data_IF_606047153025
#
_entry.id   IF_606047153025
#
_cell.length_a   1.000
_cell.length_b   1.000
_cell.length_c   1.000
_cell.angle_alpha   90.00
_cell.angle_beta   90.00
_cell.angle_gamma   90.00
#
_symmetry.space_group_name_H-M   'P 1'
#
loop_
_entity.id
_entity.type
_entity.pdbx_description
1 polymer ?
#
# COMPACT_ATOMS: atom_id res chain seq x y z
N UNK A 1 -8.13 5.41 22.10
CA UNK A 1 -7.29 6.18 20.83
C UNK A 1 -6.55 4.60 20.47
N UNK A 2 -6.48 4.65 19.18
CA UNK A 2 -5.36 4.21 18.49
C UNK A 2 -4.18 4.63 19.12
N UNK A 3 -3.16 4.03 19.00
CA UNK A 3 -1.68 4.83 19.09
C UNK A 3 -0.61 3.87 17.86
N UNK A 4 -0.04 4.80 17.21
CA UNK A 4 1.16 4.36 16.62
C UNK A 4 1.50 2.84 17.08
N UNK A 5 2.10 3.11 18.13
CA UNK A 5 2.85 1.64 19.01
C UNK A 5 1.96 -0.02 18.98
N UNK A 6 1.07 0.23 18.51
CA UNK A 6 0.29 -0.91 18.53
C UNK A 6 -0.07 -1.89 17.34
N UNK A 7 0.84 -0.79 16.31
CA UNK A 7 0.52 -1.74 14.80
C UNK A 7 1.22 -2.20 14.82
N UNK A 8 1.73 -3.29 14.02
CA UNK A 8 2.95 -3.79 13.68
C UNK A 8 3.24 -3.88 12.24
N UNK A 9 2.70 -3.02 11.46
CA UNK A 9 2.76 -2.37 9.93
C UNK A 9 2.44 -0.76 9.93
N UNK A 10 2.75 -0.14 9.92
CA UNK A 10 2.61 1.50 8.96
C UNK A 10 2.77 1.82 7.65
N UNK A 11 1.70 2.31 6.96
CA UNK A 11 1.96 3.28 5.95
C UNK A 11 2.04 4.44 6.29
N UNK A 12 3.08 5.28 5.92
CA UNK A 12 3.24 7.16 6.18
C UNK A 12 2.74 7.49 4.82
N UNK A 13 1.93 7.91 4.43
CA UNK A 13 1.80 9.22 3.00
C UNK A 13 2.48 10.41 3.77
N UNK A 14 3.37 10.66 2.67
CA UNK A 14 4.22 12.39 2.64
C UNK A 14 3.89 13.23 1.60
N UNK A 15 2.89 14.39 2.05
CA UNK A 15 2.64 15.01 0.50
C UNK A 15 3.73 16.11 0.28
N UNK A 16 3.76 16.61 -0.76
CA UNK A 16 5.07 17.45 -1.62
C UNK A 16 5.08 18.63 -0.75
N UNK A 17 4.25 19.38 -0.51
CA UNK A 17 4.32 20.68 0.79
C UNK A 17 5.32 20.36 1.71
N UNK A 18 5.08 19.06 2.58
CA UNK A 18 6.40 18.67 3.83
C UNK A 18 7.41 18.74 3.38
N UNK A 19 7.94 18.72 2.01
CA UNK A 19 9.02 17.72 1.51
C UNK A 19 10.09 18.94 0.74
N UNK A 20 9.23 19.90 0.30
CA UNK A 20 9.43 20.94 -0.68
C UNK A 20 8.94 21.79 -0.69
N UNK A 21 9.82 23.17 -0.27
CA UNK A 21 9.30 24.52 0.30
C UNK A 21 9.00 25.23 -1.76
N UNK A 22 7.86 25.22 -1.26
CA UNK A 22 7.00 26.04 -2.60
C UNK A 22 7.64 26.97 -3.60
N UNK A 23 8.29 28.14 -2.62
CA UNK A 23 8.97 29.56 -3.31
C UNK A 23 10.31 29.30 -3.60
N UNK A 24 10.68 27.98 -2.97
CA UNK A 24 12.37 28.16 -3.47
C UNK A 24 12.77 26.78 -4.27
N UNK A 25 11.77 26.03 -4.36
CA UNK A 25 11.58 24.51 -5.27
C UNK A 25 12.64 23.57 -4.18
N UNK A 26 13.15 23.99 -2.86
CA UNK A 26 14.39 23.24 -2.30
C UNK A 26 13.34 22.29 -0.97
N UNK A 27 14.66 21.11 -1.43
CA UNK A 27 13.84 20.28 -0.09
C UNK A 27 14.01 20.56 1.49
N UNK A 28 13.27 20.69 2.14
CA UNK A 28 13.31 20.65 3.30
C UNK A 28 13.95 19.76 4.30
N UNK A 29 14.85 19.92 4.26
CA UNK A 29 15.56 19.18 4.83
C UNK A 29 15.42 18.86 6.28
N UNK A 30 15.36 19.67 7.07
CA UNK A 30 15.36 19.74 8.50
C UNK A 30 14.18 18.92 9.16
N UNK A 31 12.95 19.36 8.72
CA UNK A 31 11.73 18.23 8.16
C UNK A 31 12.13 16.92 8.25
N UNK A 32 12.96 16.69 6.92
CA UNK A 32 13.06 15.47 6.44
C UNK A 32 14.05 14.56 7.80
N UNK A 33 14.70 15.57 7.96
CA UNK A 33 15.61 14.66 9.22
C UNK A 33 14.89 14.20 10.37
N UNK A 34 13.71 15.15 11.04
CA UNK A 34 12.98 14.96 12.20
C UNK A 34 11.83 13.73 11.73
N UNK A 35 12.07 13.85 10.12
CA UNK A 35 10.72 12.31 10.10
C UNK A 35 12.18 11.37 10.19
N UNK A 36 13.14 11.23 10.14
CA UNK A 36 13.78 10.26 9.84
C UNK A 36 14.24 9.37 11.49
N UNK A 37 14.43 10.46 12.18
CA UNK A 37 14.20 10.11 13.72
C UNK A 37 12.67 9.41 14.60
N UNK A 38 11.57 9.84 13.63
CA UNK A 38 10.58 9.56 14.19
C UNK A 38 10.37 7.49 13.29
N UNK A 39 10.98 7.97 12.19
CA UNK A 39 10.83 6.55 11.20
C UNK A 39 12.00 5.15 12.05
N UNK A 40 12.73 6.10 12.57
CA UNK A 40 13.93 5.51 13.76
C UNK A 40 13.11 4.59 15.01
N UNK A 41 12.50 5.99 15.49
CA UNK A 41 12.06 5.57 16.61
C UNK A 41 11.01 3.94 16.41
N UNK A 42 10.61 4.17 15.15
CA UNK A 42 8.86 3.08 14.71
C UNK A 42 9.95 2.14 14.29
N UNK A 43 11.07 1.75 14.08
CA UNK A 43 11.64 0.75 13.61
C UNK A 43 12.23 -0.16 14.92
N UNK A 44 12.80 0.98 16.48
CA UNK A 44 13.20 0.57 17.62
C UNK A 44 12.13 -0.35 18.29
N UNK A 45 10.83 0.53 18.00
CA UNK A 45 9.79 -0.54 18.38
C UNK A 45 9.43 -1.79 17.93
N UNK A 46 10.08 -2.50 16.66
CA UNK A 46 9.77 -3.26 15.89
C UNK A 46 8.89 -3.05 14.98
N UNK A 47 8.25 -2.25 14.43
CA UNK A 47 7.39 -1.51 13.09
C UNK A 47 7.46 -1.55 12.17
N UNK A 48 7.11 -1.93 11.22
CA UNK A 48 7.49 -2.59 9.66
C UNK A 48 6.84 -1.07 9.17
N UNK A 49 7.86 -0.24 8.77
CA UNK A 49 7.23 0.96 8.00
C UNK A 49 7.46 1.47 6.25
N UNK A 50 6.50 1.90 5.54
CA UNK A 50 6.19 1.89 4.45
C UNK A 50 6.59 3.58 4.56
N UNK A 51 7.12 4.41 3.46
CA UNK A 51 6.61 5.64 3.13
C UNK A 51 6.23 5.82 1.71
N UNK A 52 5.06 6.69 1.78
CA UNK A 52 4.45 7.33 0.33
C UNK A 52 4.63 8.23 0.03
N UNK A 53 5.48 8.56 -0.68
CA UNK A 53 6.45 9.93 -0.56
C UNK A 53 5.71 10.65 -1.65
N UNK A 54 5.21 11.73 -1.80
CA UNK A 54 5.16 12.60 -3.33
C UNK A 54 6.14 13.72 -3.30
N UNK A 55 6.29 14.64 -4.39
CA UNK A 55 7.61 15.97 -4.22
C UNK A 55 8.67 15.59 -5.49
N UNK A 56 8.56 14.42 -6.21
CA UNK A 56 9.25 13.76 -7.30
C UNK A 56 9.47 15.07 -8.49
N UNK A 57 8.24 15.43 -9.05
CA UNK A 57 8.02 16.65 -10.12
C UNK A 57 8.32 18.50 -9.37
N UNK A 58 7.96 18.25 -7.73
CA UNK A 58 8.45 19.42 -6.91
C UNK A 58 9.98 19.44 -7.14
N UNK A 59 10.70 18.93 -6.83
CA UNK A 59 12.35 18.94 -6.76
C UNK A 59 12.42 18.86 -7.90
N UNK A 60 12.18 18.34 -8.76
CA UNK A 60 12.52 17.76 -10.34
C UNK A 60 12.41 19.54 -10.97
N UNK A 61 11.55 20.00 -10.69
CA UNK A 61 11.03 21.33 -11.63
C UNK A 61 12.11 22.55 -11.18
N UNK A 62 11.99 22.15 -9.76
CA UNK A 62 13.11 23.39 -9.28
C UNK A 62 14.75 22.59 -9.71
N UNK A 63 15.24 21.84 -9.76
CA UNK A 63 16.82 21.39 -10.52
C UNK A 63 16.44 22.25 -12.18
N UNK A 64 14.94 21.93 -12.83
CA UNK A 64 15.48 22.09 -14.34
C UNK A 64 15.21 23.85 -14.64
N UNK A 65 14.79 24.22 -13.46
CA UNK A 65 14.41 25.64 -13.44
C UNK A 65 13.35 26.31 -14.55
N UNK A 66 12.13 25.24 -14.31
CA UNK A 66 10.64 25.28 -14.64
C UNK A 66 10.06 25.67 -13.74
N UNK A 67 9.18 26.65 -14.80
CA UNK A 67 8.28 28.20 -14.14
C UNK A 67 7.30 26.85 -13.24
N UNK A 68 6.67 28.22 -12.04
CA UNK A 68 5.44 27.31 -11.04
C UNK A 68 4.53 26.76 -11.74
N UNK A 69 3.75 27.39 -12.47
CA UNK A 69 2.52 27.21 -13.27
C UNK A 69 2.58 25.90 -13.76
N UNK A 70 1.35 25.27 -13.65
CA UNK A 70 0.98 24.11 -14.59
C UNK A 70 1.76 23.37 -15.97
N UNK A 71 2.36 22.62 -15.53
CA UNK A 71 3.48 22.04 -16.50
C UNK A 71 2.78 21.23 -17.66
N UNK A 72 2.71 20.96 -18.96
CA UNK A 72 2.30 19.90 -19.95
C UNK A 72 2.88 18.75 -19.12
N UNK A 73 2.30 17.46 -19.91
CA UNK A 73 2.50 16.15 -19.01
C UNK A 73 3.87 15.80 -19.65
N UNK A 74 4.42 15.57 -20.78
CA UNK A 74 5.91 15.69 -20.89
C UNK A 74 6.87 16.22 -20.03
N UNK A 75 6.36 17.59 -19.92
CA UNK A 75 7.71 18.54 -19.13
C UNK A 75 7.26 18.11 -17.34
N UNK A 76 6.19 17.73 -16.95
CA UNK A 76 5.77 17.13 -15.78
C UNK A 76 6.55 15.73 -15.74
N UNK A 77 7.10 14.83 -16.41
CA UNK A 77 7.09 13.55 -16.52
C UNK A 77 8.69 13.75 -16.81
N UNK A 78 8.99 14.37 -17.53
CA UNK A 78 10.91 14.83 -16.79
C UNK A 78 11.15 15.38 -15.87
N UNK A 79 10.59 16.23 -15.28
CA UNK A 79 10.42 16.90 -13.77
C UNK A 79 10.69 15.91 -12.92
N UNK A 80 9.64 14.51 -12.93
CA UNK A 80 9.35 13.40 -12.07
C UNK A 80 10.43 12.83 -12.00
N UNK A 81 11.26 12.52 -13.62
CA UNK A 81 12.33 11.61 -13.45
C UNK A 81 13.89 12.24 -12.88
N UNK A 82 13.83 13.89 -13.16
CA UNK A 82 14.49 14.48 -12.41
C UNK A 82 15.04 13.98 -11.21
N UNK A 83 13.26 15.04 -10.35
CA UNK A 83 13.29 14.54 -9.14
C UNK A 83 13.27 13.58 -8.32
N UNK A 84 13.12 12.17 -9.05
CA UNK A 84 13.16 11.25 -8.31
C UNK A 84 14.26 10.64 -7.61
N UNK A 85 15.08 10.60 -8.61
CA UNK A 85 16.53 10.80 -7.82
C UNK A 85 17.37 11.44 -6.88
N UNK A 86 16.26 12.59 -6.55
CA UNK A 86 16.83 13.57 -5.79
C UNK A 86 16.12 12.80 -4.60
N UNK A 87 14.75 12.95 -4.55
CA UNK A 87 13.90 12.08 -3.61
C UNK A 87 14.60 11.07 -3.00
N UNK A 88 14.47 10.07 -3.16
CA UNK A 88 15.28 9.06 -3.35
C UNK A 88 16.29 9.37 -2.23
N UNK A 89 17.51 9.88 -2.88
CA UNK A 89 18.79 10.44 -1.96
C UNK A 89 18.60 10.74 -1.25
N UNK A 90 18.12 11.95 -1.08
CA UNK A 90 17.38 12.49 -0.14
C UNK A 90 16.78 11.83 1.46
N UNK A 91 15.95 10.87 0.91
CA UNK A 91 15.46 9.72 2.32
C UNK A 91 16.71 8.88 2.47
N UNK A 92 17.68 8.10 1.89
CA UNK A 92 18.47 7.56 1.72
C UNK A 92 19.92 8.49 2.81
N UNK A 93 19.95 9.60 2.44
CA UNK A 93 21.30 10.83 3.56
C UNK A 93 20.23 10.61 4.81
N UNK A 94 19.25 10.93 5.05
CA UNK A 94 18.33 11.10 5.84
C UNK A 94 17.96 10.19 6.89
N UNK A 95 17.65 8.59 6.30
CA UNK A 95 17.78 7.72 7.19
C UNK A 95 19.37 6.65 7.27
N UNK A 96 20.37 6.70 6.92
CA UNK A 96 21.75 5.54 6.64
C UNK A 96 22.37 6.38 8.46
N UNK A 97 21.71 7.86 8.40
CA UNK A 97 22.70 8.04 10.64
C UNK A 97 22.23 6.58 11.08
N UNK A 98 20.67 6.14 11.07
CA UNK A 98 19.95 5.61 12.03
C UNK A 98 19.95 4.08 11.47
N UNK A 99 21.12 3.44 10.70
CA UNK A 99 21.27 2.31 10.04
C UNK A 99 20.51 1.34 9.41
N UNK A 100 18.98 2.20 8.96
CA UNK A 100 18.02 2.46 8.07
C UNK A 100 18.25 2.49 6.77
N UNK A 101 18.00 1.02 5.68
CA UNK A 101 18.39 0.96 4.49
C UNK A 101 16.73 1.23 3.85
N UNK A 102 17.50 2.03 3.09
CA UNK A 102 15.88 2.05 1.76
C UNK A 102 16.22 1.23 0.77
N UNK A 103 14.89 1.23 0.25
CA UNK A 103 14.78 0.83 -1.16
C UNK A 103 13.51 1.49 -2.22
N UNK A 104 13.53 1.86 -3.10
CA UNK A 104 12.82 2.80 -4.11
C UNK A 104 12.43 2.10 -4.67
N UNK A 105 10.68 2.11 -4.58
CA UNK A 105 9.31 0.99 -5.04
C UNK A 105 8.58 2.41 -5.88
N UNK A 106 8.57 1.96 -7.59
CA UNK A 106 8.13 2.81 -8.15
C UNK A 106 6.67 1.78 -8.49
N UNK A 107 5.70 2.41 -8.82
CA UNK A 107 4.40 1.47 -8.67
C UNK A 107 3.15 2.63 -9.76
N UNK A 108 2.34 2.23 -10.28
CA UNK A 108 1.04 2.59 -10.91
C UNK A 108 0.18 1.99 -10.18
N UNK A 109 -1.26 3.46 -10.44
CA UNK A 109 -2.73 2.45 -9.95
C UNK A 109 -2.91 1.37 -10.41
N UNK A 110 -2.53 1.28 -11.69
CA UNK A 110 -3.08 0.40 -12.58
C UNK A 110 -2.41 -1.16 -12.41
N UNK A 111 -1.16 -0.87 -11.53
CA UNK A 111 -0.38 -2.61 -10.68
C UNK A 111 -1.28 -2.91 -9.99
N UNK A 112 -2.09 -2.34 -8.94
CA UNK A 112 -3.18 -2.76 -8.00
C UNK A 112 -4.17 -3.12 -8.68
N UNK A 113 -4.82 -3.01 -9.87
CA UNK A 113 -5.95 -3.36 -10.35
C UNK A 113 -5.48 -5.16 -11.60
N UNK A 114 -3.97 -4.82 -12.01
CA UNK A 114 -3.78 -6.34 -12.53
C UNK A 114 -3.17 -7.14 -11.48
N UNK A 115 -3.65 -8.48 -11.40
CA UNK A 115 -3.31 -8.94 -10.20
C UNK A 115 -1.95 -9.58 -10.59
N UNK A 116 -1.46 -9.97 -11.57
CA UNK A 116 0.25 -10.70 -11.39
C UNK A 116 0.74 -9.49 -10.70
N UNK A 117 0.59 -8.24 -11.17
CA UNK A 117 1.54 -6.48 -10.67
C UNK A 117 1.36 -6.77 -9.11
N UNK A 118 -0.21 -6.76 -8.87
CA UNK A 118 -0.39 -6.63 -7.37
C UNK A 118 0.55 -7.84 -7.03
N UNK A 119 0.56 -9.58 -7.12
CA UNK A 119 1.16 -10.14 -6.48
C UNK A 119 2.71 -9.77 -6.36
N UNK A 120 3.41 -9.45 -7.82
CA UNK A 120 4.81 -9.48 -7.70
C UNK A 120 5.18 -8.01 -6.65
N UNK A 121 4.25 -7.29 -6.86
CA UNK A 121 4.65 -6.07 -6.22
C UNK A 121 4.53 -5.72 -4.25
N UNK A 122 3.22 -6.86 -4.17
CA UNK A 122 3.23 -7.36 -2.93
C UNK A 122 4.01 -8.12 -2.27
N UNK A 123 4.93 -8.84 -2.88
CA UNK A 123 6.13 -10.04 -2.43
C UNK A 123 7.58 -9.39 -2.19
N UNK A 124 7.48 -8.35 -3.11
CA UNK A 124 8.70 -7.42 -3.38
C UNK A 124 8.36 -6.95 -2.16
N UNK A 125 7.38 -6.23 -2.11
CA UNK A 125 7.67 -4.98 -0.54
C UNK A 125 8.04 -5.50 0.63
N UNK A 126 6.73 -6.98 0.97
CA UNK A 126 6.84 -7.94 1.92
C UNK A 126 8.37 -8.66 2.52
N UNK A 127 9.14 -8.97 0.80
CA UNK A 127 10.51 -9.10 1.07
C UNK A 127 11.44 -8.30 1.77
N UNK A 128 11.16 -6.84 0.77
CA UNK A 128 12.00 -5.76 1.42
C UNK A 128 11.63 -5.40 3.03
N UNK A 129 10.30 -5.36 3.74
CA UNK A 129 10.18 -5.51 4.79
C UNK A 129 10.74 -6.53 5.87
N UNK A 130 10.10 -7.73 5.44
CA UNK A 130 11.27 -8.75 6.25
C UNK A 130 12.90 -8.97 6.15
N UNK A 131 13.64 -8.15 4.86
CA UNK A 131 15.44 -7.53 5.25
C UNK A 131 14.98 -6.50 6.30
N UNK A 132 14.42 -6.22 6.72
CA UNK A 132 14.03 -4.56 7.62
C UNK A 132 14.55 -3.33 6.66
N UNK A 133 14.34 -2.97 5.07
CA UNK A 133 14.30 -2.40 4.64
C UNK A 133 12.71 -1.32 5.05
N UNK A 134 13.31 -0.26 4.75
CA UNK A 134 12.29 0.75 5.03
C UNK A 134 12.43 1.33 3.19
N UNK A 135 10.63 0.71 2.67
CA UNK A 135 10.16 0.99 1.14
C UNK A 135 10.06 2.31 1.18
N UNK A 136 10.52 3.11 0.05
CA UNK A 136 9.89 4.45 -0.48
C UNK A 136 9.33 4.46 -1.72
N UNK A 137 8.01 4.49 -1.73
CA UNK A 137 7.14 3.96 -2.71
C UNK A 137 6.66 5.25 -3.35
N UNK A 138 6.66 6.02 -4.83
CA UNK A 138 6.08 6.47 -4.95
C UNK A 138 5.74 5.97 -6.32
N UNK A 139 4.69 6.99 -7.11
CA UNK A 139 4.01 6.82 -8.60
C UNK A 139 5.13 7.06 -9.58
N UNK A 140 4.82 6.01 -10.63
CA UNK A 140 5.50 5.88 -11.52
C UNK A 140 5.42 7.02 -12.54
N UNK A 141 5.81 8.20 -12.04
CA UNK A 141 5.18 9.23 -13.07
C UNK A 141 5.72 9.35 -14.62
N UNK A 142 7.24 8.88 -14.72
CA UNK A 142 7.15 8.55 -16.04
C UNK A 142 6.48 7.79 -17.04
N UNK A 143 5.23 6.96 -16.44
CA UNK A 143 4.55 5.94 -17.31
C UNK A 143 3.54 6.66 -17.35
N UNK A 144 2.93 7.46 -15.78
CA UNK A 144 1.48 7.24 -15.61
C UNK A 144 0.78 8.37 -16.23
N UNK A 145 -0.03 8.74 -16.46
CA UNK A 145 -1.13 9.85 -17.53
C UNK A 145 -1.98 10.05 -16.88
N UNK A 146 -2.55 9.32 -16.06
CA UNK A 146 -4.10 9.67 -15.50
C UNK A 146 -3.92 10.38 -13.76
N UNK A 147 -2.84 9.58 -13.15
CA UNK A 147 -2.50 9.94 -11.40
C UNK A 147 -1.72 10.91 -11.72
N UNK A 148 -0.93 11.44 -12.65
CA UNK A 148 0.14 12.64 -12.67
C UNK A 148 -0.90 13.87 -12.55
N UNK A 149 -2.19 14.06 -13.56
CA UNK A 149 -3.26 14.58 -13.77
C UNK A 149 -4.23 15.14 -12.55
N UNK A 150 -4.02 14.35 -11.15
CA UNK A 150 -4.91 14.61 -10.31
C UNK A 150 -3.76 14.68 -8.81
N UNK A 151 -2.71 14.59 -9.25
CA UNK A 151 -1.12 14.42 -8.01
C UNK A 151 -1.71 14.05 -6.32
N UNK A 152 -2.32 13.11 -6.60
CA UNK A 152 -2.81 12.27 -4.97
C UNK A 152 -2.11 10.70 -5.01
N UNK A 153 -1.38 11.00 -4.10
CA UNK A 153 -0.73 9.98 -3.46
C UNK A 153 -1.59 9.20 -2.20
N UNK A 154 -2.80 9.94 -2.10
CA UNK A 154 -3.34 9.65 -0.40
C UNK A 154 -3.59 8.09 -0.95
N UNK A 155 -4.83 7.98 -2.74
CA UNK A 155 -5.30 6.61 -3.15
C UNK A 155 -4.27 5.48 -3.33
N UNK A 156 -2.87 6.32 -3.64
CA UNK A 156 -1.57 5.44 -3.72
C UNK A 156 -1.38 4.75 -2.06
N UNK A 157 -1.31 5.48 -1.20
CA UNK A 157 -1.49 5.14 -0.04
C UNK A 157 -2.16 4.26 0.14
N UNK A 158 -3.64 4.07 0.57
CA UNK A 158 -4.11 3.61 0.85
C UNK A 158 -4.06 2.08 -0.32
N UNK A 159 -3.92 2.15 -1.65
CA UNK A 159 -3.72 0.81 -2.33
C UNK A 159 -2.15 0.08 -1.57
N UNK A 160 -1.40 0.92 -1.07
CA UNK A 160 -0.02 -0.15 -0.44
C UNK A 160 -0.36 -0.01 0.45
N UNK A 161 -1.13 0.29 1.65
CA UNK A 161 -1.59 -0.75 2.73
C UNK A 161 -2.25 -1.42 2.73
N UNK A 162 -2.98 -1.78 1.79
CA UNK A 162 -3.74 -2.90 1.42
C UNK A 162 -2.35 -4.22 1.14
N UNK A 163 -1.82 -3.79 0.03
CA UNK A 163 -0.78 -4.62 -0.61
C UNK A 163 -0.01 -5.36 0.17
N UNK A 164 0.41 -4.56 0.96
CA UNK A 164 0.98 -4.51 2.17
C UNK A 164 0.64 -5.19 3.74
N UNK A 165 -0.27 -5.21 3.68
CA UNK A 165 -1.60 -5.68 4.38
C UNK A 165 -1.35 -4.62 5.99
N UNK A 166 -0.86 -3.29 5.84
CA UNK A 166 -0.74 -2.61 6.83
C UNK A 166 -1.87 -2.39 7.91
N UNK A 167 -1.72 -2.30 9.33
CA UNK A 167 -2.68 -2.33 10.28
C UNK A 167 -3.17 -1.05 10.46
N UNK A 168 -1.83 0.24 10.03
CA UNK A 168 -2.64 1.66 10.15
C UNK A 168 -1.89 2.87 8.85
N UNK A 169 -2.22 3.46 8.47
CA UNK A 169 -2.32 4.38 7.27
C UNK A 169 -2.67 5.42 8.22
N UNK A 170 -1.10 6.47 7.70
CA UNK A 170 -0.61 7.84 8.21
C UNK A 170 -1.03 8.73 7.47
N UNK A 171 -1.93 9.53 6.99
CA UNK A 171 -1.68 10.76 5.98
C UNK A 171 -1.36 11.90 6.89
N UNK A 172 0.34 12.47 6.88
CA UNK A 172 0.74 13.26 6.97
C UNK A 172 0.34 14.88 6.19
N UNK A 173 -0.60 15.33 6.55
CA UNK A 173 -1.54 16.43 6.15
C UNK A 173 -1.17 18.10 6.36
N UNK A 174 -1.13 18.80 5.54
CA UNK A 174 -1.49 20.14 6.07
C UNK A 174 -3.14 20.08 6.67
N UNK A 175 -3.75 19.48 6.88
CA UNK A 175 -4.50 19.66 8.38
C UNK A 175 -4.57 19.10 9.47
N UNK A 176 -4.57 19.22 10.55
CA UNK A 176 -5.15 17.96 11.38
C UNK A 176 -5.96 17.27 11.79
N UNK A 177 -6.97 16.91 11.05
CA UNK A 177 -7.70 16.12 10.86
C UNK A 177 -9.25 16.46 9.94
N UNK A 178 -9.83 15.75 10.10
CA UNK A 178 -11.68 15.76 9.55
C UNK A 178 -12.53 16.49 10.17
N UNK A 179 -13.15 17.59 9.64
CA UNK A 179 -13.94 18.57 10.06
C UNK A 179 -15.50 18.49 9.93
N UNK A 180 -16.33 19.06 10.38
CA UNK A 180 -17.70 18.66 9.91
C UNK A 180 -18.40 20.04 8.67
N UNK A 181 -17.36 20.99 8.47
CA UNK A 181 -17.06 22.02 7.52
C UNK A 181 -15.91 22.66 7.24
N UNK A 182 -15.24 23.18 6.30
CA UNK A 182 -13.99 24.07 6.12
C UNK A 182 -13.70 25.17 7.34
N UNK A 183 -12.73 24.80 8.36
CA UNK A 183 -12.26 25.59 9.43
C UNK A 183 -11.71 26.80 9.39
N UNK A 184 -11.40 26.76 7.65
CA UNK A 184 -10.53 28.08 7.61
C UNK A 184 -12.27 29.44 7.61
N UNK A 185 -13.35 28.70 6.85
CA UNK A 185 -14.41 29.26 6.05
C UNK A 185 -15.42 29.92 7.86
N UNK A 186 -15.32 28.09 8.35
CA UNK A 186 -16.38 28.34 9.44
C UNK A 186 -15.94 27.97 10.53
N UNK A 187 -16.14 29.31 11.64
CA UNK A 187 -15.43 28.90 13.14
C UNK A 187 -16.09 27.88 13.86
N UNK A 188 -17.32 27.68 13.48
CA UNK A 188 -18.32 26.67 14.07
C UNK A 188 -17.84 25.12 13.79
N UNK A 189 -17.18 24.86 12.72
CA UNK A 189 -16.35 23.81 12.23
C UNK A 189 -16.02 22.84 13.52
N UNK A 190 -16.61 21.68 14.12
CA UNK A 190 -15.62 20.81 14.54
C UNK A 190 -15.38 20.01 14.27
N UNK A 191 -14.05 19.50 14.99
CA UNK A 191 -13.11 18.18 14.18
C UNK A 191 -13.89 16.88 14.63
N UNK A 192 -13.83 16.12 14.04
CA UNK A 192 -14.20 14.31 14.45
C UNK A 192 -12.55 13.96 14.55
N UNK A 193 -12.51 13.46 16.23
CA UNK A 193 -11.55 12.44 16.97
C UNK A 193 -11.40 11.02 16.29
N UNK A 194 -12.43 10.57 16.14
CA UNK A 194 -13.06 9.51 15.02
C UNK A 194 -14.23 9.33 14.26
N UNK A 195 -14.03 8.03 13.54
CA UNK A 195 -15.19 8.34 12.44
C UNK A 195 -14.52 6.38 12.44
N UNK A 196 -15.73 6.18 12.96
CA UNK A 196 -16.23 4.58 12.82
C UNK A 196 -16.97 4.09 11.67
N UNK A 197 -17.44 4.85 10.44
CA UNK A 197 -18.33 4.38 9.43
C UNK A 197 -18.30 5.95 8.54
N UNK A 198 -17.72 5.80 7.05
CA UNK A 198 -17.97 6.96 6.29
C UNK A 198 -19.34 6.65 5.87
N UNK A 199 -20.30 7.49 6.50
CA UNK A 199 -21.37 7.57 5.55
C UNK A 199 -22.21 8.70 5.00
N UNK A 200 -22.75 8.65 4.11
CA UNK A 200 -23.01 9.91 3.04
C UNK A 200 -22.74 10.67 3.41
N UNK A 201 -23.35 11.18 4.81
CA UNK A 201 -23.56 12.64 4.96
C UNK A 201 -22.06 13.02 5.75
N UNK A 202 -20.84 11.96 6.04
CA UNK A 202 -19.75 12.51 6.26
C UNK A 202 -19.06 12.58 4.69
N UNK A 203 -19.44 11.94 3.59
CA UNK A 203 -18.88 12.06 2.19
C UNK A 203 -18.94 13.73 2.06
N UNK A 204 -20.36 13.96 2.05
CA UNK A 204 -20.70 15.21 1.97
C UNK A 204 -20.42 16.64 2.58
N UNK A 205 -19.84 15.74 3.58
CA UNK A 205 -18.91 17.48 4.53
C UNK A 205 -17.61 17.51 4.15
N UNK A 206 -16.97 16.30 3.02
CA UNK A 206 -15.74 16.58 2.66
C UNK A 206 -15.71 17.46 1.98
N UNK A 207 -16.96 18.35 1.19
CA UNK A 207 -17.14 19.11 -0.06
C UNK A 207 -17.74 18.85 -0.75
N UNK A 208 -17.82 19.52 -2.26
CA UNK A 208 -18.90 19.19 -3.68
C UNK A 208 -17.40 19.84 -4.65
N UNK A 209 -16.60 18.57 -4.31
CA UNK A 209 -15.65 18.26 -5.19
C UNK A 209 -16.55 17.62 -7.18
N UNK A 210 -17.15 17.99 -7.13
CA UNK A 210 -18.20 17.62 -7.94
C UNK A 210 -17.28 18.22 -9.67
N UNK A 211 -16.26 19.33 -9.40
CA UNK A 211 -15.12 19.74 -10.42
C UNK A 211 -14.44 18.82 -10.53
N UNK A 212 -13.86 17.53 -10.26
CA UNK A 212 -12.84 16.24 -10.80
C UNK A 212 -11.95 17.09 -10.80
N UNK A 213 -11.34 18.30 -10.47
CA UNK A 213 -10.22 19.02 -10.69
C UNK A 213 -8.78 19.63 -9.42
N UNK A 214 -9.93 19.06 -8.47
CA UNK A 214 -8.80 19.95 -7.28
C UNK A 214 -7.39 18.66 -7.05
N UNK A 215 -6.77 19.01 -6.94
CA UNK A 215 -5.30 18.19 -6.30
C UNK A 215 -5.13 18.17 -5.45
N UNK A 216 -5.52 16.97 -4.66
CA UNK A 216 -5.20 16.70 -3.16
C UNK A 216 -6.22 17.42 -2.27
N UNK A 217 -7.39 17.07 -2.28
CA UNK A 217 -8.45 17.65 -1.27
C UNK A 217 -9.00 16.85 -0.24
N UNK A 218 -9.95 17.10 0.44
CA UNK A 218 -10.52 16.53 1.76
C UNK A 218 -11.14 15.07 1.20
N UNK A 219 -11.78 15.11 -0.14
CA UNK A 219 -12.42 13.87 -0.65
C UNK A 219 -11.17 13.01 -1.05
N UNK A 220 -10.08 13.51 -1.51
CA UNK A 220 -9.06 12.10 -1.44
C UNK A 220 -8.84 11.44 -0.96
N UNK A 221 -8.54 12.10 0.49
CA UNK A 221 -8.49 11.62 1.77
C UNK A 221 -9.43 10.96 2.39
N UNK A 222 -11.05 10.79 2.00
CA UNK A 222 -11.88 9.98 2.29
C UNK A 222 -12.24 8.70 1.76
N UNK A 223 -12.19 9.02 0.60
CA UNK A 223 -11.30 7.82 -0.51
C UNK A 223 -10.49 7.26 -0.29
N UNK A 224 -9.60 7.65 0.39
CA UNK A 224 -8.40 6.46 1.09
C UNK A 224 -8.18 5.85 2.28
N UNK A 225 -9.38 6.80 2.80
CA UNK A 225 -10.62 5.78 4.05
C UNK A 225 -10.44 5.29 3.59
N UNK A 226 -11.79 5.29 2.83
CA UNK A 226 -12.52 4.13 2.84
C UNK A 226 -12.28 3.25 2.14
N UNK A 227 -11.21 3.25 1.26
CA UNK A 227 -9.94 2.35 0.82
C UNK A 227 -9.45 1.16 1.67
N UNK A 228 -8.85 2.27 2.52
CA UNK A 228 -8.03 1.47 3.72
C UNK A 228 -8.77 0.39 4.97
N UNK A 229 -9.92 1.13 5.33
CA UNK A 229 -10.51 0.99 6.30
C UNK A 229 -11.58 -0.15 5.90
N UNK A 230 -12.21 -0.12 4.41
CA UNK A 230 -12.33 -1.49 3.62
C UNK A 230 -11.83 -2.77 3.69
N UNK A 231 -10.27 -2.30 3.57
CA UNK A 231 -9.05 -3.38 3.81
C UNK A 231 -8.86 -3.71 5.10
N UNK A 232 -9.47 -3.33 6.11
CA UNK A 232 -9.60 -3.47 7.63
C UNK A 232 -8.11 -2.93 7.93
N UNK A 233 -7.56 -1.59 7.40
CA UNK A 233 -6.49 -1.09 7.93
C UNK A 233 -7.10 0.42 8.05
N UNK A 234 -6.92 0.79 9.33
CA UNK A 234 -7.09 1.71 10.30
C UNK A 234 -6.72 3.22 9.26
N UNK A 235 -7.30 4.25 9.32
CA UNK A 235 -6.66 5.19 8.87
C UNK A 235 -6.51 6.66 9.84
N UNK A 236 -5.24 7.91 9.95
CA UNK A 236 -5.38 8.77 10.40
C UNK A 236 -5.17 9.87 9.81
N UNK A 237 -5.51 11.21 9.67
CA UNK A 237 -5.13 12.74 8.84
C UNK A 237 -4.63 13.00 10.70
N UNK A 238 -3.70 14.18 10.30
CA UNK A 238 -2.52 14.34 11.18
C UNK A 238 -2.25 15.72 10.80
N UNK A 239 -1.82 16.68 11.40
CA UNK A 239 -1.15 18.13 10.86
C UNK A 239 0.45 17.04 10.67
N UNK A 240 1.15 17.38 9.15
CA UNK A 240 2.47 16.76 9.11
C UNK A 240 3.14 17.56 9.00
N UNK A 241 3.06 19.36 9.21
CA UNK A 241 3.65 20.18 9.21
C UNK A 241 4.83 20.42 10.04
N UNK A 242 4.78 19.62 11.03
CA UNK A 242 5.42 20.31 12.73
C UNK A 242 6.35 19.40 12.51
N UNK A 243 7.45 19.36 13.37
CA UNK A 243 8.93 18.05 13.74
C UNK A 243 8.51 17.39 14.41
N UNK A 244 8.90 15.69 14.07
CA UNK A 244 8.80 15.02 14.29
C UNK A 244 6.94 14.44 14.71
N UNK A 245 6.25 14.54 13.22
CA UNK A 245 4.94 14.63 13.10
C UNK A 245 4.60 13.06 14.00
N UNK A 246 5.18 12.10 13.55
CA UNK A 246 4.47 10.62 14.26
C UNK A 246 4.58 10.53 15.91
N UNK A 247 5.71 10.79 15.94
CA UNK A 247 5.99 11.05 17.70
C UNK A 247 5.15 12.19 18.17
N UNK A 248 4.41 13.43 17.53
CA UNK A 248 3.41 14.42 17.92
C UNK A 248 2.30 13.21 18.21
N UNK A 249 2.11 13.15 16.78
CA UNK A 249 1.05 11.86 16.95
C UNK A 249 0.38 11.12 18.16
N UNK A 250 1.70 10.31 18.56
CA UNK A 250 1.63 9.37 19.36
C UNK A 250 1.19 10.11 20.87
N UNK A 251 2.21 11.13 20.74
CA UNK A 251 1.86 11.62 22.21
C UNK A 251 0.28 13.07 22.06
N UNK A 252 -0.66 12.65 21.21
CA UNK A 252 -1.92 13.25 21.54
C UNK A 252 -2.12 14.43 20.72
N UNK A 253 -1.61 14.47 19.73
CA UNK A 253 -1.41 15.74 18.53
C UNK A 253 -3.01 15.30 17.86
N UNK A 254 -3.11 16.45 17.44
CA UNK A 254 -4.56 16.38 17.07
C UNK A 254 -4.91 15.66 15.81
N UNK A 255 -5.88 14.66 15.37
CA UNK A 255 -5.72 14.01 14.55
C UNK A 255 -7.11 13.54 13.89
N UNK A 256 -7.57 12.79 13.14
CA UNK A 256 -9.00 12.48 13.21
C UNK A 256 -8.84 10.67 12.80
N UNK A 257 -9.25 9.96 13.29
CA UNK A 257 -9.15 8.52 13.25
C UNK A 257 -10.61 7.52 12.64
N UNK A 258 -10.31 7.20 11.63
CA UNK A 258 -11.21 6.30 10.65
C UNK A 258 -10.92 4.72 11.28
N UNK A 259 -11.35 4.09 11.89
CA UNK A 259 -11.60 2.87 12.38
C UNK A 259 -11.91 1.91 10.89
N UNK A 260 -11.10 0.77 11.30
CA UNK A 260 -11.40 -0.67 10.57
C UNK A 260 -12.20 -1.62 11.20
N UNK A 261 -13.59 -2.22 10.74
CA UNK A 261 -13.95 -2.90 11.25
C UNK A 261 -13.63 -4.65 11.27
N UNK A 262 -12.93 -4.41 10.78
CA UNK A 262 -12.24 -5.89 10.46
C UNK A 262 -10.55 -5.77 10.19
N UNK A 263 -9.90 -7.10 10.73
CA UNK A 263 -8.35 -6.91 10.22
C UNK A 263 -7.83 -7.17 8.97
N UNK A 264 -6.74 -6.41 8.36
CA UNK A 264 -6.58 -7.04 7.06
C UNK A 264 -6.48 -8.03 6.84
N UNK A 265 -6.10 -8.82 7.26
CA UNK A 265 -6.38 -10.86 6.76
C UNK A 265 -7.91 -10.98 7.16
N UNK A 266 -8.79 -10.57 7.83
CA UNK A 266 -9.99 -10.88 7.66
C UNK A 266 -10.59 -10.50 6.43
N UNK A 267 -10.35 -8.80 5.62
CA UNK A 267 -10.40 -8.60 4.63
C UNK A 267 -10.05 -8.83 3.73
N UNK A 268 -8.34 -9.44 3.88
CA UNK A 268 -8.21 -9.90 2.37
C UNK A 268 -8.72 -11.28 2.54
N UNK A 269 -9.00 -12.35 3.30
CA UNK A 269 -9.84 -13.37 3.51
C UNK A 269 -11.15 -13.40 2.45
N UNK A 270 -11.88 -12.41 2.72
CA UNK A 270 -12.92 -11.56 2.58
C UNK A 270 -13.08 -11.75 1.04
N UNK A 271 -12.07 -10.84 0.35
CA UNK A 271 -11.94 -10.44 -1.07
C UNK A 271 -11.50 -11.42 -1.72
N UNK A 272 -10.61 -12.67 -1.54
CA UNK A 272 -10.08 -13.92 -2.26
C UNK A 272 -11.55 -14.82 -2.19
N UNK A 273 -12.01 -14.89 -1.21
CA UNK A 273 -13.94 -15.87 -1.18
C UNK A 273 -14.52 -15.18 -2.23
N UNK A 274 -14.66 -13.92 -2.59
CA UNK A 274 -15.81 -13.11 -3.36
C UNK A 274 -14.94 -13.26 -5.22
N UNK A 275 -13.97 -13.44 -5.02
CA UNK A 275 -13.85 -13.82 -6.53
C UNK A 275 -14.80 -15.03 -7.33
N UNK A 276 -14.61 -14.87 -8.27
CA UNK A 276 -15.03 -15.98 -9.03
C UNK A 276 -13.98 -16.80 -9.71
N UNK A 277 -13.87 -18.39 -9.36
CA UNK A 277 -12.79 -19.15 -10.03
C UNK A 277 -12.65 -19.14 -11.05
N UNK A 278 -11.62 -19.24 -11.51
CA UNK A 278 -11.25 -20.00 -12.93
C UNK A 278 -10.72 -21.25 -13.29
N UNK A 279 -11.04 -22.00 -12.09
CA UNK A 279 -10.38 -23.28 -12.28
C UNK A 279 -10.16 -24.15 -10.54
N UNK A 280 -9.63 -24.97 -10.37
CA UNK A 280 -9.66 -26.14 -8.90
C UNK A 280 -7.99 -26.63 -9.36
N UNK A 281 -8.31 -26.63 -7.90
CA UNK A 281 -6.97 -27.79 -7.57
C UNK A 281 -7.16 -28.75 -6.40
N UNK A 282 -7.58 -30.00 -6.48
CA UNK A 282 -7.51 -30.89 -6.21
C UNK A 282 -6.69 -31.50 -5.28
N UNK A 283 -6.79 -31.92 -3.70
CA UNK A 283 -5.56 -32.03 -3.69
C UNK A 283 -5.77 -33.13 -1.94
N UNK A 284 -4.51 -33.88 -1.60
CA UNK A 284 -4.80 -35.36 -0.91
C UNK A 284 -5.31 -35.52 0.43
N UNK A 285 -5.51 -35.88 1.17
CA UNK A 285 -5.92 -35.91 2.30
C UNK A 285 -4.52 -34.47 3.65
N UNK A 286 -2.98 -35.58 2.73
CA UNK A 286 -2.16 -34.91 3.56
C UNK A 286 -1.90 -33.41 3.53
N UNK A 287 -2.13 -32.95 2.49
CA UNK A 287 -2.64 -31.29 2.05
C UNK A 287 -3.71 -30.80 2.59
N UNK A 288 -4.42 -31.73 2.34
CA UNK A 288 -6.19 -30.96 3.04
C UNK A 288 -5.89 -30.77 4.72
N UNK A 289 -4.96 -31.53 5.65
CA UNK A 289 -5.10 -31.21 6.96
C UNK A 289 -3.57 -30.24 7.02
N UNK A 290 -2.91 -30.07 6.05
CA UNK A 290 -1.84 -29.03 6.03
C UNK A 290 -2.22 -27.77 6.28
N UNK A 291 -2.90 -27.92 4.84
CA UNK A 291 -4.38 -26.16 4.73
C UNK A 291 -4.99 -26.07 6.05
N UNK A 292 -5.89 -27.14 6.71
CA UNK A 292 -6.26 -26.76 8.13
C UNK A 292 -5.21 -25.99 9.31
N UNK A 293 -4.37 -26.27 8.69
CA UNK A 293 -2.88 -25.85 10.09
C UNK A 293 -2.73 -24.37 9.82
N UNK A 294 -3.06 -24.17 8.79
CA UNK A 294 -2.31 -22.43 8.23
C UNK A 294 -0.93 -22.74 7.47
N UNK A 295 -0.86 -23.83 6.56
CA UNK A 295 0.26 -23.81 6.05
C UNK A 295 -0.27 -24.17 4.43
N UNK A 296 1.06 -23.30 3.46
CA UNK A 296 0.61 -23.24 2.33
C UNK A 296 0.66 -24.26 1.03
N UNK A 297 -0.24 -24.52 0.32
CA UNK A 297 -0.43 -25.29 -0.59
C UNK A 297 1.09 -25.34 -1.38
N UNK A 298 1.40 -26.83 -1.43
CA UNK A 298 2.49 -27.29 -2.28
C UNK A 298 2.20 -28.07 -3.24
N UNK A 299 3.08 -27.88 -4.50
CA UNK A 299 2.57 -28.88 -5.54
C UNK A 299 2.51 -30.63 -5.42
N UNK A 300 3.51 -30.97 -4.37
CA UNK A 300 3.69 -32.17 -3.45
C UNK A 300 2.20 -32.82 -3.46
N UNK A 301 1.43 -31.88 -2.46
CA UNK A 301 0.16 -32.08 -2.15
C UNK A 301 -1.41 -32.38 -3.00
N UNK A 302 -1.18 -31.41 -4.48
CA UNK A 302 -2.07 -31.24 -5.51
C UNK A 302 -2.03 -33.16 -6.62
N UNK A 303 -3.05 -33.14 -6.55
CA UNK A 303 -3.65 -34.65 -7.75
C UNK A 303 -4.18 -34.07 -9.10
N UNK A 304 -5.28 -33.32 -8.89
CA UNK A 304 -5.58 -32.92 -10.19
C UNK A 304 -5.07 -31.51 -10.32
N UNK A 305 -5.72 -30.53 -11.69
CA UNK A 305 -5.51 -29.48 -12.13
C UNK A 305 -6.75 -29.31 -12.87
N UNK A 306 -7.55 -28.28 -12.84
CA UNK A 306 -9.17 -28.18 -13.64
C UNK A 306 -9.16 -26.84 -13.68
N UNK A 307 -9.53 -26.52 -15.40
CA UNK A 307 -9.71 -25.01 -15.73
C UNK A 307 -8.87 -24.43 -16.64
N UNK A 308 -9.40 -22.91 -16.63
CA UNK A 308 -7.99 -22.00 -17.71
C UNK A 308 -7.62 -21.06 -16.41
N UNK A 309 -6.38 -20.85 -16.10
CA UNK A 309 -6.15 -19.75 -15.11
C UNK A 309 -4.74 -19.57 -15.18
N UNK A 310 -4.64 -18.42 -15.28
CA UNK A 310 -3.24 -17.69 -15.61
C UNK A 310 -2.75 -17.34 -13.52
N UNK A 311 -1.56 -17.01 -13.61
CA UNK A 311 -0.74 -16.93 -12.17
C UNK A 311 -1.42 -15.46 -11.45
N UNK A 312 -1.75 -15.52 -10.39
CA UNK A 312 -2.63 -14.34 -10.01
C UNK A 312 -4.49 -15.09 -9.87
N UNK A 313 -4.80 -15.44 -10.53
CA UNK A 313 -6.27 -16.10 -10.46
C UNK A 313 -6.34 -16.54 -9.40
N UNK A 314 -7.89 -17.03 -8.80
CA UNK A 314 -8.67 -17.31 -8.30
C UNK A 314 -8.67 -18.62 -8.46
N UNK A 315 -8.68 -19.72 -7.98
CA UNK A 315 -8.83 -21.12 -8.03
C UNK A 315 -9.20 -22.28 -6.70
N UNK A 316 -10.22 -22.79 -6.93
CA UNK A 316 -10.90 -23.95 -5.74
C UNK A 316 -9.91 -24.58 -5.53
N UNK A 317 -10.16 -24.62 -4.06
CA UNK A 317 -9.09 -25.74 -3.26
C UNK A 317 -10.26 -27.02 -3.27
N UNK A 318 -10.17 -27.92 -3.39
CA UNK A 318 -10.83 -29.52 -3.42
C UNK A 318 -10.58 -30.28 -2.51
N UNK A 319 -10.97 -30.73 -1.67
CA UNK A 319 -10.55 -32.23 -0.91
C UNK A 319 -10.93 -33.31 -2.09
N UNK A 320 -10.04 -34.82 -1.85
CA UNK A 320 -10.46 -35.48 -2.28
C UNK A 320 -12.25 -36.31 -2.60
N UNK A 321 -12.58 -36.31 -1.84
CA UNK A 321 -14.28 -36.35 -2.38
C UNK A 321 -14.60 -35.17 -3.09
N UNK A 322 -14.30 -34.10 -3.31
CA UNK A 322 -14.73 -33.03 -4.33
C UNK A 322 -15.12 -32.46 -3.66
N UNK A 323 -15.22 -32.11 -2.11
CA UNK A 323 -15.72 -30.88 -0.96
C UNK A 323 -14.74 -29.66 -1.37
N UNK A 324 -15.23 -28.69 -1.60
CA UNK A 324 -14.73 -27.23 -1.23
C UNK A 324 -14.58 -27.22 0.21
N UNK A 325 -12.49 -26.78 0.16
CA UNK A 325 -11.96 -26.95 1.28
C UNK A 325 -11.96 -24.95 1.17
N UNK A 326 -11.85 -24.04 0.32
CA UNK A 326 -11.60 -22.74 0.34
C UNK A 326 -11.50 -22.49 -1.20
N UNK A 327 -10.59 -21.64 -1.08
CA UNK A 327 -10.12 -21.17 -2.68
C UNK A 327 -9.18 -19.67 -2.52
N UNK A 328 -8.17 -19.87 -3.33
CA UNK A 328 -6.80 -19.02 -3.47
C UNK A 328 -6.29 -18.50 -4.65
N UNK A 329 -5.82 -17.62 -5.13
CA UNK A 329 -4.68 -16.88 -5.72
C UNK A 329 -3.43 -18.03 -6.30
N UNK A 330 -3.20 -19.04 -7.33
CA UNK A 330 -2.25 -19.49 -8.07
C UNK A 330 -1.17 -18.61 -8.60
N UNK A 331 -0.43 -19.18 -7.91
CA UNK A 331 1.10 -18.89 -8.53
C UNK A 331 2.12 -19.15 -9.60
N UNK A 332 1.07 -19.96 -10.54
CA UNK A 332 1.32 -20.78 -11.50
C UNK A 332 0.48 -20.85 -12.61
N UNK A 333 0.15 -20.78 -13.66
CA UNK A 333 -0.39 -20.98 -14.61
C UNK A 333 -0.96 -22.47 -14.96
N UNK A 334 -2.27 -22.57 -15.40
CA UNK A 334 -2.49 -23.79 -15.46
C UNK A 334 -1.90 -25.04 -16.21
N UNK A 335 -1.13 -24.88 -17.17
CA UNK A 335 -0.35 -25.50 -18.19
C UNK A 335 1.34 -26.12 -16.51
N UNK A 336 1.47 -24.72 -15.94
CA UNK A 336 2.42 -24.90 -14.80
C UNK A 336 2.21 -25.56 -13.77
N UNK A 337 1.46 -25.74 -13.68
CA UNK A 337 0.07 -26.29 -12.34
C UNK A 337 0.20 -27.70 -12.59
N UNK A 338 -0.15 -28.24 -14.18
CA UNK A 338 -0.40 -29.23 -14.35
C UNK A 338 1.26 -29.91 -14.30
N UNK A 339 1.79 -29.49 -14.60
CA UNK A 339 3.51 -30.05 -14.84
C UNK A 339 4.15 -30.62 -13.65
N UNK A 340 3.64 -29.38 -12.64
CA UNK A 340 4.58 -29.96 -11.33
C UNK A 340 3.64 -30.07 -10.32
N UNK A 341 2.43 -30.52 -10.29
CA UNK A 341 1.72 -31.25 -9.91
C UNK A 341 2.30 -32.32 -9.20
N UNK A 342 1.93 -33.10 -7.97
CA UNK A 342 2.79 -33.86 -7.01
C UNK A 342 4.04 -34.14 -6.95
N UNK A 343 4.86 -32.89 -7.20
CA UNK A 343 6.03 -32.96 -7.26
C UNK A 343 6.97 -32.33 -5.85
N UNK A 344 7.98 -32.57 -5.85
CA UNK A 344 8.60 -31.59 -4.69
C UNK A 344 8.38 -30.59 -4.86
N UNK A 345 8.93 -29.43 -4.26
CA UNK A 345 9.47 -27.90 -4.31
C UNK A 345 10.57 -27.75 -5.10
N UNK A 346 11.69 -28.47 -4.67
CA UNK A 346 12.71 -28.02 -4.82
C UNK A 346 12.92 -28.84 -6.52
N UNK A 347 12.25 -30.07 -6.92
CA UNK A 347 11.92 -29.89 -8.26
C UNK A 347 11.37 -29.06 -9.39
N UNK A 348 11.31 -27.75 -9.02
CA UNK A 348 10.64 -26.94 -9.82
C UNK A 348 11.11 -26.25 -10.93
N UNK A 349 12.20 -26.20 -10.54
CA UNK A 349 13.11 -25.26 -11.40
C UNK A 349 14.09 -26.08 -12.87
N UNK A 350 13.97 -27.43 -11.93
CA UNK A 350 14.16 -28.22 -12.77
C UNK A 350 13.11 -29.05 -13.89
N UNK A 351 11.94 -28.70 -13.32
CA UNK A 351 10.75 -29.31 -14.23
C UNK A 351 10.14 -28.16 -15.26
N UNK A 352 9.95 -26.68 -14.87
CA UNK A 352 9.93 -25.38 -15.57
C UNK A 352 10.74 -24.61 -16.36
N UNK A 353 11.97 -25.23 -15.96
CA UNK A 353 13.05 -24.12 -16.29
C UNK A 353 13.64 -22.97 -15.76
N UNK A 354 13.10 -22.52 -14.78
CA UNK A 354 12.79 -21.20 -14.14
C UNK A 354 12.48 -21.20 -12.67
N UNK A 355 13.28 -20.86 -11.23
CA UNK A 355 13.40 -20.70 -10.41
C UNK A 355 11.66 -20.28 -10.12
N UNK A 356 10.98 -21.15 -9.33
CA UNK A 356 9.57 -21.19 -9.28
C UNK A 356 9.36 -20.24 -7.78
N UNK A 357 7.90 -20.26 -7.23
CA UNK A 357 7.39 -20.17 -6.14
C UNK A 357 7.54 -21.49 -5.69
N UNK A 358 7.97 -22.05 -4.03
CA UNK A 358 7.99 -22.95 -3.48
C UNK A 358 6.66 -23.95 -3.48
N UNK A 359 5.86 -22.74 -3.18
CA UNK A 359 3.75 -22.87 -2.85
C UNK A 359 3.25 -22.58 -4.55
N UNK A 360 2.16 -23.54 -4.85
CA UNK A 360 1.19 -23.56 -5.55
C UNK A 360 0.27 -22.15 -5.10
N UNK A 361 -0.07 -22.14 -3.86
CA UNK A 361 -1.30 -21.08 -3.21
C UNK A 361 -0.19 -20.69 -2.18
N UNK A 362 0.82 -19.25 -1.43
CA UNK A 362 1.07 -19.23 -0.23
C UNK A 362 -0.30 -18.91 0.64
N UNK A 363 -0.10 -19.25 2.03
CA UNK A 363 -0.92 -19.28 3.11
C UNK A 363 -1.82 -17.84 3.17
N UNK A 364 -1.10 -16.70 2.85
CA UNK A 364 -1.41 -15.46 3.22
C UNK A 364 -2.44 -15.05 2.24
N UNK A 365 -2.34 -16.05 0.70
CA UNK A 365 -3.07 -15.81 -0.59
C UNK A 365 -4.15 -17.17 -0.70
N UNK A 366 -4.65 -17.15 0.55
CA UNK A 366 -5.46 -18.34 0.83
C UNK A 366 -6.95 -18.51 1.91
N UNK A 367 -8.07 -18.08 1.11
CA UNK A 367 -9.42 -17.93 2.27
C UNK A 367 -9.83 -19.84 2.23
N UNK A 368 -9.87 -19.96 3.72
CA UNK A 368 -10.17 -21.47 4.08
C UNK A 368 -11.34 -21.36 5.10
#
# INVERSE_FOLDING_TARGET
MATLTAAKRLVIKIGSALLVDRASGALRKDWLLALAEDVAWLKFKQIDVVLVSSGSIALGRGALGLPSQDLPLEQSQAAAAVGQIRLARAYEEALAPHGIMTAQVLVTLEDSANRRRYLNSRATLNHLLKMGVVPIVNENDTVATDEIRYGDNDRLAAQIALTTGADQLILLSDVDGFYSDNPQSNADAKRFDVVDEITPEIEAMAGDGLSGLSKGGMITKLLAAKTATGGGCAMAITEGSVMRPLQALENGANATWFTAQVTPQQARKRWISSMKPQGALTVDDGAAGALRRGKSLLPAGVTHVTGSFERGDPVEILASDGRKLGQGLCAYTTDEAQQIKGQRSADIETILGYQGRTALIHRDDMAL
#
